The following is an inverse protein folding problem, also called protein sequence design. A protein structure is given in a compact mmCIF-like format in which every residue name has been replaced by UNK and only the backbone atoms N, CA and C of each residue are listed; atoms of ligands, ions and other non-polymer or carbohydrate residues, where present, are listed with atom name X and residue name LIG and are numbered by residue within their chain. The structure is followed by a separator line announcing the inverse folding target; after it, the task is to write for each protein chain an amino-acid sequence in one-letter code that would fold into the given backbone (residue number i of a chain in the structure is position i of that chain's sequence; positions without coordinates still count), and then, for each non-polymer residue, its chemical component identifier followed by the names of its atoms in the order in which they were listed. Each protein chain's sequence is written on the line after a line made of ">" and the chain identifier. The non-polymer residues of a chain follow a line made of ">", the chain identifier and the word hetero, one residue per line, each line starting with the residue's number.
data_IF_859360666709
#
_entry.id   IF_859360666709
#
_cell.length_a   1.000
_cell.length_b   1.000
_cell.length_c   1.000
_cell.angle_alpha   90.00
_cell.angle_beta   90.00
_cell.angle_gamma   90.00
#
_symmetry.space_group_name_H-M   'P 1'
#
loop_
_entity.id
_entity.type
_entity.pdbx_description
1 polymer ?
#
# COMPACT_ATOMS: atom_id res chain seq x y z
N UNK A 1 35.86 -11.03 8.98
CA UNK A 1 34.40 -11.50 9.29
C UNK A 1 33.63 -11.73 8.35
N UNK A 2 33.30 -13.11 7.96
CA UNK A 2 32.68 -12.91 6.52
C UNK A 2 31.33 -12.62 6.48
N UNK A 3 30.95 -11.49 5.94
CA UNK A 3 29.40 -10.87 6.50
C UNK A 3 28.63 -11.97 5.87
N UNK A 4 27.45 -12.57 6.72
CA UNK A 4 26.36 -13.37 6.36
C UNK A 4 26.33 -13.19 5.46
N UNK A 5 26.27 -14.15 3.91
CA UNK A 5 25.62 -13.59 3.02
C UNK A 5 24.07 -13.68 3.24
N UNK A 6 23.37 -12.61 2.32
CA UNK A 6 22.48 -12.59 2.77
C UNK A 6 21.20 -13.13 1.48
N UNK A 7 20.20 -13.86 1.72
CA UNK A 7 19.93 -14.70 0.86
C UNK A 7 19.27 -13.72 -0.07
N UNK A 8 19.13 -14.14 -1.41
CA UNK A 8 18.97 -13.43 -2.70
C UNK A 8 17.47 -12.92 -2.73
N UNK A 9 16.66 -13.73 -1.71
CA UNK A 9 15.18 -13.46 -1.96
C UNK A 9 14.76 -14.50 -0.39
N UNK A 10 14.15 -14.19 0.09
CA UNK A 10 12.85 -14.28 1.68
C UNK A 10 11.51 -14.75 1.30
N UNK A 11 10.81 -16.06 1.78
CA UNK A 11 9.76 -15.96 1.88
C UNK A 11 9.32 -15.39 3.06
N UNK A 12 8.38 -13.95 3.41
CA UNK A 12 7.87 -13.46 4.83
C UNK A 12 6.73 -13.38 5.04
N UNK A 13 6.62 -13.62 6.25
CA UNK A 13 5.30 -13.89 6.71
C UNK A 13 4.85 -12.19 6.51
N UNK A 14 3.23 -12.09 6.15
CA UNK A 14 2.49 -10.70 5.94
C UNK A 14 2.52 -10.65 7.29
N UNK A 15 2.49 -11.22 8.46
CA UNK A 15 2.30 -10.75 9.73
C UNK A 15 3.47 -10.04 10.26
N UNK A 16 3.09 -9.11 11.44
CA UNK A 16 3.94 -8.53 11.84
C UNK A 16 3.91 -8.73 13.82
N UNK A 17 5.16 -9.38 13.91
CA UNK A 17 5.00 -10.09 15.57
C UNK A 17 4.98 -8.73 16.29
N UNK A 18 4.31 -8.12 17.05
CA UNK A 18 4.53 -6.81 18.16
C UNK A 18 5.46 -8.02 19.11
N UNK A 19 6.15 -6.77 19.60
CA UNK A 19 7.01 -7.45 21.17
C UNK A 19 7.21 -5.93 21.62
N UNK A 20 6.43 -6.50 22.98
CA UNK A 20 6.04 -4.88 23.56
C UNK A 20 7.63 -4.68 24.77
N UNK A 21 7.87 -5.42 25.61
CA UNK A 21 9.39 -5.60 26.43
C UNK A 21 10.36 -6.08 25.48
N UNK A 22 11.40 -5.41 25.84
CA UNK A 22 12.82 -5.85 25.30
C UNK A 22 12.96 -7.15 25.62
N UNK A 23 13.02 -7.85 26.16
CA UNK A 23 13.14 -9.39 26.80
C UNK A 23 12.55 -10.18 25.67
N UNK A 24 11.24 -9.65 25.11
CA UNK A 24 10.46 -10.88 23.79
C UNK A 24 10.30 -10.05 22.63
N UNK A 25 11.53 -9.20 22.42
CA UNK A 25 12.02 -8.35 20.77
C UNK A 25 13.45 -8.99 21.06
N UNK A 26 13.43 -9.72 19.57
CA UNK A 26 14.79 -10.86 19.27
C UNK A 26 16.16 -9.50 19.02
N UNK A 27 17.04 -10.37 19.95
CA UNK A 27 17.98 -9.78 20.03
C UNK A 27 19.39 -9.80 18.51
N UNK A 28 20.33 -9.12 18.33
CA UNK A 28 21.10 -9.00 17.27
C UNK A 28 20.96 -10.31 16.66
N UNK A 29 21.68 -11.10 17.54
CA UNK A 29 21.87 -12.72 17.21
C UNK A 29 20.72 -13.35 16.37
N UNK A 30 19.61 -12.92 16.90
CA UNK A 30 18.54 -13.84 16.05
C UNK A 30 17.83 -12.95 15.04
N UNK A 31 17.79 -11.61 14.97
CA UNK A 31 17.55 -10.60 13.71
C UNK A 31 18.30 -9.09 13.82
N UNK A 32 19.80 -9.87 13.14
CA UNK A 32 20.84 -8.69 13.14
C UNK A 32 19.98 -7.13 12.36
N UNK A 33 18.87 -7.44 11.45
CA UNK A 33 18.80 -6.65 10.47
C UNK A 33 17.83 -5.59 11.29
N UNK A 34 18.05 -4.35 11.47
CA UNK A 34 17.20 -3.87 12.65
C UNK A 34 17.20 -2.03 12.05
N UNK A 35 16.10 -1.61 11.85
CA UNK A 35 15.37 -0.39 11.35
C UNK A 35 14.87 0.45 12.67
N UNK A 36 15.02 1.67 12.57
CA UNK A 36 14.31 2.72 13.43
C UNK A 36 13.44 3.66 12.03
N UNK A 37 12.41 3.99 12.93
CA UNK A 37 11.69 5.11 12.46
C UNK A 37 10.70 5.89 13.58
N UNK A 38 10.04 7.30 12.82
CA UNK A 38 9.51 8.32 13.79
C UNK A 38 8.09 8.54 13.54
N UNK A 39 7.09 8.33 14.04
CA UNK A 39 5.86 8.81 13.01
C UNK A 39 5.93 10.33 12.79
N UNK A 40 4.60 10.91 12.34
CA UNK A 40 4.49 12.17 12.25
C UNK A 40 3.66 12.70 13.54
N UNK A 41 3.51 12.26 13.91
CA UNK A 41 3.14 12.61 15.58
C UNK A 41 4.12 12.39 16.75
N UNK A 42 5.56 12.02 16.55
CA UNK A 42 6.88 11.92 17.30
C UNK A 42 6.94 10.59 17.61
N UNK A 43 6.09 9.76 17.72
CA UNK A 43 6.46 8.48 18.18
C UNK A 43 7.31 7.45 17.30
N UNK A 44 8.02 7.26 18.38
CA UNK A 44 9.32 6.10 17.76
C UNK A 44 9.17 4.82 17.37
N UNK A 45 9.76 4.19 16.79
CA UNK A 45 9.40 3.06 16.53
C UNK A 45 10.47 1.86 15.84
N UNK A 46 10.75 0.60 16.50
CA UNK A 46 11.82 -0.18 15.85
C UNK A 46 11.45 -1.31 14.88
N UNK A 47 12.05 -1.79 13.98
CA UNK A 47 11.77 -3.18 13.19
C UNK A 47 12.68 -4.16 13.07
N UNK A 48 12.50 -5.05 13.29
CA UNK A 48 13.83 -6.42 13.22
C UNK A 48 13.41 -7.23 12.36
N UNK A 49 14.14 -7.84 11.35
CA UNK A 49 14.00 -8.88 10.55
C UNK A 49 14.64 -9.92 10.91
N UNK A 50 13.96 -11.30 10.93
CA UNK A 50 14.80 -12.48 11.32
C UNK A 50 14.50 -13.11 10.13
N UNK A 51 15.29 -13.12 9.32
CA UNK A 51 15.50 -14.24 8.10
C UNK A 51 15.91 -15.15 8.44
N UNK A 52 15.29 -16.15 7.41
CA UNK A 52 15.30 -17.55 7.03
C UNK A 52 16.16 -18.18 6.03
N UNK A 53 16.51 -19.43 5.52
CA UNK A 53 17.01 -19.66 4.29
C UNK A 53 15.67 -20.07 3.71
N UNK A 54 15.09 -20.13 2.83
CA UNK A 54 14.13 -20.75 2.22
C UNK A 54 14.24 -21.94 1.99
N UNK A 55 13.41 -22.87 2.17
CA UNK A 55 11.86 -22.72 2.52
C UNK A 55 11.56 -22.51 3.68
N UNK A 56 12.11 -22.07 4.70
CA UNK A 56 11.56 -21.26 6.43
C UNK A 56 11.08 -20.02 6.00
N UNK A 57 10.42 -19.67 6.94
CA UNK A 57 9.09 -18.20 6.51
C UNK A 57 10.39 -17.31 7.71
N UNK A 58 10.87 -16.44 6.58
CA UNK A 58 11.45 -15.15 7.64
C UNK A 58 10.42 -14.34 8.08
N UNK A 59 10.49 -13.57 9.21
CA UNK A 59 9.49 -12.55 9.88
C UNK A 59 10.13 -11.24 10.28
N UNK A 60 9.28 -10.00 10.51
CA UNK A 60 9.13 -9.04 10.81
C UNK A 60 8.62 -9.07 12.22
N UNK A 61 9.55 -8.47 12.95
CA UNK A 61 9.60 -7.80 14.36
C UNK A 61 8.87 -6.57 14.68
N UNK A 62 7.77 -6.09 15.59
CA UNK A 62 7.97 -4.51 15.87
C UNK A 62 7.95 -4.45 17.71
N UNK A 63 8.82 -3.63 18.03
CA UNK A 63 8.55 -2.68 19.07
C UNK A 63 8.14 -1.41 18.80
N UNK A 64 6.96 -1.41 19.49
CA UNK A 64 5.78 -0.03 19.22
C UNK A 64 5.40 0.40 20.90
N UNK A 65 6.40 1.02 21.68
CA UNK A 65 6.28 1.42 22.93
C UNK A 65 5.16 2.05 23.59
N UNK A 66 5.32 3.07 22.93
CA UNK A 66 3.68 3.84 22.78
C UNK A 66 2.90 3.50 21.59
N UNK A 67 2.61 2.52 21.76
CA UNK A 67 1.61 2.44 20.81
C UNK A 67 0.42 1.87 21.87
N UNK A 68 -0.89 2.17 21.30
CA UNK A 68 -2.19 1.56 22.12
C UNK A 68 -1.99 -0.24 22.19
N UNK A 69 -2.54 -0.87 23.20
CA UNK A 69 -2.34 -2.44 23.39
C UNK A 69 -2.56 -2.98 22.24
N UNK A 70 -2.07 -4.31 21.83
CA UNK A 70 -2.13 -5.22 20.81
C UNK A 70 -3.49 -5.47 20.96
N UNK A 71 -4.31 -6.12 21.23
CA UNK A 71 -5.88 -6.17 21.54
C UNK A 71 -6.27 -5.74 20.84
N UNK A 72 -6.45 -4.03 21.15
CA UNK A 72 -7.25 -3.04 20.24
C UNK A 72 -6.95 -2.88 19.30
N UNK A 73 -5.07 -2.36 19.03
CA UNK A 73 -5.49 -1.92 17.27
C UNK A 73 -3.63 -2.85 16.81
N UNK A 74 -3.95 -3.00 15.78
CA UNK A 74 -2.77 -3.50 14.47
C UNK A 74 -1.56 -2.19 14.15
N UNK A 75 -0.53 -1.55 14.92
CA UNK A 75 -0.40 -0.23 14.43
C UNK A 75 0.40 -0.37 12.61
N UNK A 76 1.05 -1.82 12.80
CA UNK A 76 2.10 -2.08 11.88
C UNK A 76 2.01 -3.07 10.90
N UNK A 77 1.37 -2.66 9.62
CA UNK A 77 1.36 -3.89 8.61
C UNK A 77 2.18 -3.37 7.40
N UNK A 78 2.97 -4.55 6.77
CA UNK A 78 3.67 -4.79 5.55
C UNK A 78 2.55 -4.79 4.18
N UNK A 79 2.83 -3.75 3.60
CA UNK A 79 1.64 -3.64 2.12
C UNK A 79 2.17 -4.28 1.33
N UNK A 80 3.12 -4.53 0.80
CA UNK A 80 3.54 -4.61 -0.47
C UNK A 80 5.32 -4.93 -0.48
N UNK A 81 5.88 -5.78 -1.03
CA UNK A 81 7.56 -5.81 -1.40
C UNK A 81 7.89 -5.66 -2.77
N UNK A 82 8.71 -5.13 -3.55
CA UNK A 82 9.35 -5.08 -4.60
C UNK A 82 10.66 -5.47 -4.47
N UNK A 83 11.59 -6.30 -5.16
CA UNK A 83 13.15 -6.52 -4.82
C UNK A 83 13.19 -5.84 -3.38
N UNK A 84 14.42 -5.28 -3.35
CA UNK A 84 15.34 -4.71 -2.19
C UNK A 84 14.41 -3.64 -0.95
N UNK A 85 13.10 -3.53 -1.63
CA UNK A 85 12.19 -2.42 -0.86
C UNK A 85 10.65 -3.64 0.32
N UNK A 86 10.54 -2.95 0.96
CA UNK A 86 9.27 -3.00 1.52
C UNK A 86 8.64 -1.73 2.28
N UNK A 87 7.49 -1.63 1.50
CA UNK A 87 6.72 -0.66 2.05
C UNK A 87 5.57 -0.72 3.13
N UNK A 88 5.93 -0.47 4.06
CA UNK A 88 5.04 -0.32 5.57
C UNK A 88 4.24 0.68 6.27
N UNK A 89 3.06 0.33 6.31
CA UNK A 89 1.95 1.14 7.14
C UNK A 89 2.37 1.23 8.38
N UNK A 90 2.21 2.50 9.31
CA UNK A 90 2.60 2.73 10.54
C UNK A 90 1.15 3.68 10.71
N UNK A 91 -0.07 3.45 12.01
CA UNK A 91 -0.86 3.80 11.84
C UNK A 91 -1.60 3.66 13.69
N UNK A 92 -2.52 4.64 14.38
CA UNK A 92 -2.97 4.27 15.53
C UNK A 92 -4.07 5.67 15.41
N UNK A 93 -5.28 4.85 16.20
CA UNK A 93 -6.38 6.05 16.26
C UNK A 93 -6.44 7.08 17.57
N UNK A 94 -6.19 8.04 17.40
CA UNK A 94 -6.21 8.93 18.44
C UNK A 94 -7.75 9.49 19.35
N UNK A 95 -7.40 10.37 20.38
CA UNK A 95 -8.19 10.95 21.02
C UNK A 95 -9.04 11.66 20.26
N UNK A 96 -10.51 11.06 20.27
CA UNK A 96 -11.82 11.45 19.32
C UNK A 96 -11.60 11.22 17.94
N UNK A 97 -11.49 9.60 18.00
CA UNK A 97 -11.40 8.95 16.47
C UNK A 97 -11.04 9.24 15.33
N UNK A 98 -9.95 10.02 15.76
CA UNK A 98 -9.06 10.31 14.83
C UNK A 98 -7.82 9.32 14.15
N UNK A 99 -7.76 8.48 13.10
CA UNK A 99 -7.04 7.85 12.58
C UNK A 99 -5.83 8.82 12.14
N UNK A 100 -4.60 8.24 12.41
CA UNK A 100 -3.32 8.85 11.90
C UNK A 100 -2.80 7.63 11.42
N UNK A 101 -1.76 7.75 9.87
CA UNK A 101 -1.56 6.83 9.59
C UNK A 101 -0.34 7.38 9.05
N UNK A 102 0.99 6.68 8.84
CA UNK A 102 2.25 7.44 7.96
C UNK A 102 2.67 5.80 7.03
N UNK A 103 3.24 6.31 5.64
CA UNK A 103 3.92 5.09 5.06
C UNK A 103 5.46 5.25 5.08
N UNK A 104 6.05 4.12 5.07
CA UNK A 104 7.65 3.93 5.66
C UNK A 104 7.45 3.20 4.19
N UNK A 105 9.23 3.59 3.58
CA UNK A 105 9.73 2.51 3.14
C UNK A 105 11.71 2.33 3.58
N UNK A 106 11.20 0.48 3.87
CA UNK A 106 12.24 -0.17 4.40
C UNK A 106 13.05 -0.51 2.98
N UNK A 107 14.46 0.12 3.22
CA UNK A 107 15.69 -0.76 2.36
C UNK A 107 16.72 -1.58 2.68
N UNK A 108 16.68 -2.99 1.65
CA UNK A 108 17.76 -3.76 2.24
C UNK A 108 19.16 -3.23 1.75
N UNK A 109 19.08 -2.46 1.10
CA UNK A 109 20.53 -1.25 0.95
C UNK A 109 20.79 0.11 2.31
N UNK A 110 19.78 0.11 2.75
CA UNK A 110 20.04 1.00 4.01
C UNK A 110 19.06 0.60 5.18
N UNK A 111 19.69 -0.64 5.43
CA UNK A 111 18.79 -1.29 6.76
C UNK A 111 18.50 -0.72 7.83
N UNK A 112 19.00 0.10 8.12
CA UNK A 112 19.19 0.77 9.67
C UNK A 112 17.97 1.73 9.43
N UNK A 113 17.72 2.00 8.63
CA UNK A 113 16.80 3.94 8.65
C UNK A 113 15.30 3.23 8.19
N UNK A 114 14.23 3.67 8.07
CA UNK A 114 13.04 4.14 7.80
C UNK A 114 12.42 4.98 7.03
N UNK A 115 12.67 5.13 5.58
CA UNK A 115 12.08 6.19 5.04
C UNK A 115 10.80 6.84 5.63
N UNK A 116 10.13 7.76 5.84
CA UNK A 116 9.24 8.43 6.17
C UNK A 116 8.47 8.45 4.44
N UNK A 117 7.16 8.57 3.64
CA UNK A 117 6.80 9.23 3.05
C UNK A 117 5.95 10.11 3.15
N UNK A 118 5.97 11.41 2.21
CA UNK A 118 5.35 12.26 2.76
C UNK A 118 4.03 12.19 3.00
N UNK A 119 2.80 12.92 3.64
CA UNK A 119 1.72 12.73 3.52
C UNK A 119 0.61 13.24 2.30
N UNK A 120 -0.08 12.25 2.18
CA UNK A 120 -0.81 12.64 0.80
C UNK A 120 -2.10 13.65 0.86
N UNK A 121 -1.50 14.95 0.21
CA UNK A 121 -2.36 15.95 0.66
C UNK A 121 -3.07 16.31 -0.52
N UNK A 122 -3.18 15.52 -2.16
CA UNK A 122 -4.03 15.35 -3.19
C UNK A 122 -5.68 15.36 -2.47
N UNK A 123 -6.44 15.93 -3.20
CA UNK A 123 -7.89 16.40 -2.55
C UNK A 123 -8.73 14.97 -3.24
N UNK A 124 -9.09 13.97 -2.51
CA UNK A 124 -10.51 13.01 -3.65
C UNK A 124 -11.63 13.62 -4.50
N UNK A 125 -11.59 13.44 -5.19
CA UNK A 125 -12.18 13.81 -6.28
C UNK A 125 -13.49 13.00 -6.46
N UNK A 126 -14.49 13.98 -6.63
CA UNK A 126 -15.98 13.25 -6.35
C UNK A 126 -16.18 12.37 -8.21
N UNK A 127 -17.25 11.73 -8.35
CA UNK A 127 -17.72 10.75 -9.84
C UNK A 127 -17.74 12.17 -10.75
N UNK A 128 -18.00 13.14 -10.73
CA UNK A 128 -17.97 14.42 -11.28
C UNK A 128 -16.60 14.79 -11.76
N UNK A 129 -15.30 14.52 -10.95
CA UNK A 129 -14.05 15.30 -11.28
C UNK A 129 -14.22 16.49 -10.56
N UNK A 130 -14.57 16.98 -9.52
CA UNK A 130 -14.89 17.89 -8.72
C UNK A 130 -14.74 17.48 -7.50
N UNK A 131 -13.80 19.16 -6.48
CA UNK A 131 -13.61 18.53 -4.94
C UNK A 131 -15.26 18.07 -4.88
N UNK A 132 -15.48 17.94 -3.29
CA UNK A 132 -16.27 17.20 -3.04
C UNK A 132 -17.22 18.88 -2.13
N UNK A 133 -18.25 19.72 -2.74
CA UNK A 133 -18.17 20.59 -1.86
C UNK A 133 -18.90 20.45 -0.70
N UNK A 134 -18.18 20.55 0.34
CA UNK A 134 -18.79 20.48 1.88
C UNK A 134 -18.89 19.24 3.36
N UNK A 135 -18.26 19.09 4.07
CA UNK A 135 -18.47 18.52 4.97
C UNK A 135 -19.18 16.67 5.52
N UNK A 136 -18.89 16.22 4.52
CA UNK A 136 -20.04 14.62 4.25
C UNK A 136 -18.85 13.53 4.57
N UNK A 137 -17.53 13.34 4.47
CA UNK A 137 -16.64 12.47 4.42
C UNK A 137 -15.86 12.21 5.81
N UNK A 138 -16.07 11.30 6.70
CA UNK A 138 -15.70 11.30 7.90
C UNK A 138 -14.20 10.76 7.95
N UNK A 139 -13.53 12.08 7.14
CA UNK A 139 -12.02 11.96 7.47
C UNK A 139 -11.54 13.13 8.52
N UNK A 140 -11.19 12.41 9.63
CA UNK A 140 -10.60 13.52 10.65
C UNK A 140 -9.94 14.64 10.09
N UNK A 141 -10.42 16.09 10.17
CA UNK A 141 -9.90 17.26 9.56
C UNK A 141 -8.99 17.39 10.69
N UNK A 142 -7.33 17.74 10.42
CA UNK A 142 -6.12 18.27 11.21
C UNK A 142 -6.98 19.54 11.97
N UNK A 143 -6.28 19.68 13.12
CA UNK A 143 -6.28 21.06 13.26
C UNK A 143 -5.87 22.47 12.60
N UNK A 144 -5.02 22.04 11.38
CA UNK A 144 -4.80 23.02 10.41
C UNK A 144 -5.58 23.10 8.88
N UNK A 145 -6.90 22.12 9.35
CA UNK A 145 -7.87 22.22 7.91
C UNK A 145 -7.69 21.68 7.06
N UNK A 146 -6.32 20.67 6.56
CA UNK A 146 -6.45 19.77 5.35
C UNK A 146 -7.03 18.49 5.69
N UNK A 147 -7.68 18.39 4.82
CA UNK A 147 -7.94 17.13 4.51
C UNK A 147 -7.45 16.37 3.92
N UNK A 148 -6.41 15.45 4.44
CA UNK A 148 -5.40 14.38 4.20
C UNK A 148 -6.39 13.29 3.39
N UNK A 149 -6.04 12.52 2.28
CA UNK A 149 -6.74 11.56 1.99
C UNK A 149 -6.08 9.97 2.50
N UNK A 150 -6.83 9.42 3.29
CA UNK A 150 -6.98 7.99 3.43
C UNK A 150 -6.61 7.37 2.49
N UNK A 151 -5.63 7.01 2.10
CA UNK A 151 -5.12 5.91 1.30
C UNK A 151 -5.61 4.61 1.86
N UNK A 152 -5.87 3.52 1.31
CA UNK A 152 -6.60 2.32 1.59
C UNK A 152 -5.52 1.42 1.53
N UNK A 153 -5.07 0.85 2.64
CA UNK A 153 -3.98 -0.09 3.15
C UNK A 153 -4.34 -1.06 1.78
N UNK A 154 -5.35 -1.22 1.67
CA UNK A 154 -5.23 -2.62 0.74
C UNK A 154 -5.41 -2.85 -0.73
N UNK A 155 -5.25 -1.35 -0.65
CA UNK A 155 -5.12 -0.99 -2.17
C UNK A 155 -3.59 -0.23 -2.73
N UNK A 156 -2.82 -0.37 -1.78
CA UNK A 156 -1.34 0.04 -1.87
C UNK A 156 -0.33 -1.14 -2.41
N UNK A 157 0.44 -0.96 -3.46
CA UNK A 157 1.41 -1.65 -4.06
C UNK A 157 2.90 -0.60 -4.02
N UNK A 158 4.03 -1.14 -4.44
CA UNK A 158 5.75 -0.58 -4.82
C UNK A 158 5.77 -1.02 -5.58
N UNK A 159 6.59 -0.92 -6.39
CA UNK A 159 7.72 -1.17 -7.69
C UNK A 159 8.78 -0.25 -7.89
N UNK A 160 9.97 -0.71 -7.88
CA UNK A 160 11.12 -0.78 -8.02
C UNK A 160 11.37 -0.69 -9.66
N UNK A 161 12.29 0.18 -10.18
CA UNK A 161 11.86 0.02 -11.59
C UNK A 161 13.71 0.78 -11.71
N UNK A 162 14.24 0.79 -13.28
CA UNK A 162 15.65 1.32 -13.81
C UNK A 162 16.76 0.50 -13.91
N UNK A 163 18.04 0.76 -14.21
CA UNK A 163 19.20 0.13 -13.50
C UNK A 163 20.08 -0.21 -12.19
N UNK A 164 19.94 -1.10 -11.62
CA UNK A 164 20.06 -0.86 -10.07
C UNK A 164 19.16 -1.06 -9.49
N UNK A 165 18.23 -0.72 -9.58
CA UNK A 165 16.80 -0.46 -9.05
C UNK A 165 16.87 0.49 -8.19
N UNK A 166 17.08 1.55 -8.41
CA UNK A 166 17.17 2.79 -8.00
C UNK A 166 15.76 3.66 -8.08
N UNK A 167 14.93 3.72 -8.49
CA UNK A 167 13.68 4.39 -8.97
C UNK A 167 12.50 3.27 -7.92
N UNK A 168 11.79 4.05 -7.20
CA UNK A 168 10.72 3.16 -7.30
C UNK A 168 9.29 3.94 -7.13
N UNK A 169 8.38 3.47 -7.27
CA UNK A 169 6.87 3.99 -7.00
C UNK A 169 6.40 3.86 -6.20
N UNK A 170 5.18 3.84 -5.31
CA UNK A 170 4.57 4.17 -4.76
C UNK A 170 3.16 4.76 -5.29
N UNK A 171 1.61 3.14 -5.20
CA UNK A 171 0.59 4.21 -5.66
C UNK A 171 -0.44 3.04 -4.79
N UNK A 172 -1.67 3.77 -4.71
CA UNK A 172 -3.06 3.16 -4.76
C UNK A 172 -4.24 3.89 -6.15
N UNK A 173 -4.79 2.52 -6.35
CA UNK A 173 -6.02 2.52 -7.42
C UNK A 173 -7.19 2.39 -7.05
N UNK A 174 -7.83 3.24 -7.23
CA UNK A 174 -9.61 2.86 -6.81
C UNK A 174 -10.39 2.85 -8.18
N UNK A 175 -11.30 2.05 -8.66
CA UNK A 175 -12.07 2.14 -9.73
C UNK A 175 -13.25 3.31 -9.20
N UNK A 176 -13.91 4.18 -10.14
CA UNK A 176 -14.89 5.15 -10.09
C UNK A 176 -15.68 4.50 -11.42
N UNK A 177 -16.78 4.21 -11.42
CA UNK A 177 -17.65 3.89 -12.25
C UNK A 177 -18.35 4.90 -12.84
N UNK A 178 -19.04 5.08 -13.82
CA UNK A 178 -20.39 6.02 -14.36
C UNK A 178 -21.04 5.51 -15.60
N UNK A 179 -21.74 6.53 -15.65
CA UNK A 179 -23.13 5.51 -16.51
C UNK A 179 -22.78 4.86 -17.82
N UNK A 180 -21.31 5.15 -18.44
CA UNK A 180 -21.09 4.60 -19.54
C UNK A 180 -19.43 4.28 -19.50
N UNK A 181 -19.19 4.49 -18.54
CA UNK A 181 -17.30 4.88 -18.56
C UNK A 181 -16.80 4.26 -17.19
N UNK A 182 -15.90 3.53 -17.30
CA UNK A 182 -15.01 3.08 -15.65
C UNK A 182 -13.75 3.68 -15.79
N UNK A 183 -13.28 4.84 -14.89
CA UNK A 183 -11.76 5.07 -14.82
C UNK A 183 -11.42 4.75 -13.40
N UNK A 184 -10.03 5.10 -13.19
CA UNK A 184 -8.95 4.19 -12.57
C UNK A 184 -8.43 5.48 -11.92
N UNK A 185 -8.70 5.98 -10.46
CA UNK A 185 -8.51 6.81 -10.22
C UNK A 185 -7.33 6.78 -8.90
N UNK A 186 -6.22 7.19 -9.58
CA UNK A 186 -4.80 6.66 -8.96
C UNK A 186 -3.52 7.87 -8.11
N UNK A 187 -3.30 7.60 -7.09
CA UNK A 187 -2.53 7.79 -6.15
C UNK A 187 -1.35 7.09 -6.18
N UNK A 188 -0.58 8.32 -6.54
CA UNK A 188 0.76 7.83 -6.68
C UNK A 188 2.20 8.91 -6.63
N UNK A 189 3.03 8.50 -6.22
CA UNK A 189 4.62 8.79 -5.96
C UNK A 189 5.69 8.28 -6.10
N UNK A 190 6.22 8.64 -6.73
CA UNK A 190 7.68 8.37 -7.57
C UNK A 190 8.45 8.98 -6.70
N UNK A 191 9.66 7.97 -6.76
CA UNK A 191 10.96 8.58 -6.22
C UNK A 191 11.61 9.41 -7.40
N UNK A 192 11.88 10.44 -6.44
CA UNK A 192 12.29 12.01 -6.99
C UNK A 192 13.65 11.34 -7.10
N UNK A 193 14.80 11.78 -8.56
CA UNK A 193 15.88 12.33 -8.38
C UNK A 193 16.39 13.13 -6.85
N UNK A 194 18.18 12.98 -6.55
CA UNK A 194 18.31 13.75 -5.32
C UNK A 194 18.49 14.97 -5.39
N UNK A 195 18.02 14.98 -4.31
CA UNK A 195 17.45 16.69 -3.75
C UNK A 195 16.09 17.29 -3.99
N UNK A 196 15.37 16.50 -5.01
CA UNK A 196 14.11 16.67 -5.17
C UNK A 196 12.92 16.13 -4.24
N UNK A 197 12.52 16.52 -3.55
CA UNK A 197 11.27 15.95 -2.35
C UNK A 197 10.31 14.97 -2.74
N UNK A 198 9.95 13.51 -2.94
CA UNK A 198 9.19 13.20 -3.45
C UNK A 198 7.63 13.77 -3.20
N UNK A 199 6.55 13.76 -4.55
CA UNK A 199 5.88 14.00 -4.09
C UNK A 199 4.06 13.30 -4.37
N UNK A 200 2.90 13.34 -3.62
CA UNK A 200 2.44 12.70 -4.42
C UNK A 200 1.97 13.07 -5.48
N UNK A 201 1.30 12.47 -6.12
CA UNK A 201 0.46 12.99 -7.40
C UNK A 201 -1.14 12.14 -7.59
N UNK A 202 -2.25 12.41 -7.89
CA UNK A 202 -3.07 12.15 -8.34
C UNK A 202 -3.54 12.05 -10.05
N UNK A 203 -4.35 11.27 -10.61
CA UNK A 203 -4.40 10.88 -11.86
C UNK A 203 -5.98 10.02 -11.92
N UNK A 204 -7.44 10.86 -12.65
CA UNK A 204 -8.08 9.47 -13.25
C UNK A 204 -8.05 9.49 -14.63
N UNK A 205 -7.86 8.23 -14.84
CA UNK A 205 -7.39 7.72 -16.53
C UNK A 205 -8.57 6.52 -16.80
N UNK A 206 -8.98 6.41 -18.24
CA UNK A 206 -9.91 5.38 -18.57
C UNK A 206 -9.49 3.85 -18.30
N UNK A 207 -10.04 2.94 -17.79
CA UNK A 207 -9.72 1.85 -17.66
C UNK A 207 -9.63 1.05 -19.35
N UNK A 208 -8.70 0.88 -20.04
CA UNK A 208 -9.01 0.28 -21.24
C UNK A 208 -9.15 -1.27 -20.96
N UNK A 209 -10.40 -1.79 -21.35
CA UNK A 209 -10.50 -3.05 -21.83
C UNK A 209 -11.13 -3.65 -23.17
N UNK A 210 -11.58 -4.30 -23.27
CA UNK A 210 -12.01 -5.43 -24.74
C UNK A 210 -13.32 -5.24 -24.98
N UNK A 211 -14.38 -5.48 -23.51
CA UNK A 211 -15.53 -5.89 -23.76
C UNK A 211 -16.27 -4.75 -23.00
N UNK A 212 -17.45 -5.10 -22.65
CA UNK A 212 -18.31 -3.78 -21.53
C UNK A 212 -17.87 -4.50 -20.46
N UNK A 213 -17.27 -2.85 -19.42
CA UNK A 213 -16.90 -3.17 -18.46
C UNK A 213 -17.71 -2.92 -17.19
N UNK A 214 -18.72 -2.38 -17.02
CA UNK A 214 -19.67 -1.67 -16.05
C UNK A 214 -20.62 -2.71 -15.13
N UNK A 215 -20.83 -3.28 -15.65
CA UNK A 215 -21.30 -4.90 -14.57
C UNK A 215 -20.35 -5.53 -13.64
N UNK A 216 -19.11 -5.14 -14.70
CA UNK A 216 -18.16 -6.26 -13.77
C UNK A 216 -17.12 -5.22 -12.61
N UNK A 217 -16.56 -4.52 -13.25
CA UNK A 217 -15.84 -3.58 -12.46
C UNK A 217 -16.88 -2.70 -11.59
N UNK A 218 -17.75 -2.56 -11.39
CA UNK A 218 -19.02 -1.85 -10.60
C UNK A 218 -18.43 -2.33 -9.06
N UNK A 219 -18.29 -3.74 -8.50
CA UNK A 219 -18.19 -4.58 -7.38
C UNK A 219 -16.62 -4.68 -7.17
N UNK A 220 -15.91 -3.77 -7.85
CA UNK A 220 -14.70 -4.54 -7.47
C UNK A 220 -13.86 -4.32 -6.68
N UNK A 221 -13.49 -5.06 -5.85
CA UNK A 221 -12.14 -5.14 -4.65
C UNK A 221 -11.00 -5.96 -4.73
N UNK A 222 -10.35 -4.83 -4.63
CA UNK A 222 -8.97 -5.44 -4.42
C UNK A 222 -8.38 -6.27 -3.06
N UNK A 223 -8.22 -7.58 -3.13
CA UNK A 223 -7.74 -8.74 -2.93
C UNK A 223 -5.92 -8.56 -2.68
N UNK A 224 -5.35 -8.06 -3.88
CA UNK A 224 -4.22 -7.81 -3.39
C UNK A 224 -3.63 -7.13 -4.38
N UNK A 225 -2.21 -6.94 -4.44
CA UNK A 225 -1.26 -5.87 -5.02
C UNK A 225 -0.28 -6.04 -5.79
N UNK A 226 0.18 -6.77 -6.78
CA UNK A 226 1.67 -7.74 -7.02
C UNK A 226 2.42 -6.57 -8.38
N UNK A 227 3.75 -6.48 -7.82
CA UNK A 227 4.67 -5.92 -8.67
C UNK A 227 4.85 -6.94 -9.87
N UNK A 228 4.70 -6.99 -11.47
CA UNK A 228 5.10 -7.83 -12.08
C UNK A 228 5.60 -7.12 -13.43
N UNK A 229 6.85 -7.38 -13.97
CA UNK A 229 7.94 -6.55 -14.79
C UNK A 229 7.65 -4.75 -14.17
N UNK A 230 7.12 -4.70 -15.31
CA UNK A 230 7.18 -3.08 -15.31
C UNK A 230 5.47 -2.44 -14.67
N UNK A 231 4.80 -3.33 -14.27
CA UNK A 231 3.44 -2.94 -13.87
C UNK A 231 3.49 -3.29 -12.44
N UNK A 232 2.39 -2.63 -11.92
CA UNK A 232 1.68 -2.74 -10.52
C UNK A 232 0.30 -3.24 -11.12
N UNK A 233 0.00 -4.69 -10.51
CA UNK A 233 -1.41 -5.69 -10.40
C UNK A 233 -2.15 -5.73 -9.74
N UNK A 234 -3.21 -4.61 -9.75
CA UNK A 234 -4.29 -4.80 -8.91
C UNK A 234 -5.04 -6.23 -9.09
N UNK A 235 -5.60 -6.67 -8.20
CA UNK A 235 -6.34 -8.45 -8.32
C UNK A 235 -7.35 -8.34 -7.56
N UNK A 236 -8.30 -8.32 -8.17
CA UNK A 236 -9.82 -9.22 -7.62
C UNK A 236 -9.64 -10.75 -7.96
N UNK A 237 -9.69 -11.61 -6.93
CA UNK A 237 -9.85 -12.93 -7.44
C UNK A 237 -11.09 -13.44 -7.79
N UNK A 238 -12.12 -12.53 -7.79
CA UNK A 238 -13.23 -13.12 -8.64
C UNK A 238 -13.67 -12.43 -9.78
N UNK A 239 -12.81 -11.55 -9.98
CA UNK A 239 -13.41 -10.34 -11.30
C UNK A 239 -12.16 -10.25 -12.67
N UNK A 240 -10.62 -10.35 -12.12
CA UNK A 240 -9.62 -9.84 -12.63
C UNK A 240 -8.55 -9.27 -12.40
N UNK A 241 -7.63 -8.93 -13.01
CA UNK A 241 -5.99 -8.26 -12.84
C UNK A 241 -6.87 -6.97 -13.66
N UNK A 242 -6.29 -5.67 -12.85
CA UNK A 242 -5.89 -4.75 -13.49
C UNK A 242 -4.22 -4.39 -13.75
N UNK A 243 -3.91 -4.23 -14.75
CA UNK A 243 -2.40 -3.91 -15.05
C UNK A 243 -2.80 -2.45 -15.16
N UNK A 244 -1.75 -1.61 -14.47
CA UNK A 244 -1.24 -0.32 -14.10
C UNK A 244 0.28 -0.03 -14.63
N UNK A 245 0.64 0.95 -15.94
CA UNK A 245 1.77 1.19 -15.63
C UNK A 245 1.87 2.53 -14.97
N UNK A 246 2.90 2.64 -14.00
CA UNK A 246 2.35 4.08 -13.09
C UNK A 246 3.54 4.90 -13.31
N UNK A 247 4.56 4.61 -14.78
CA UNK A 247 5.68 4.85 -15.17
C UNK A 247 5.10 5.48 -16.43
N UNK A 248 4.61 4.85 -17.26
CA UNK A 248 3.74 5.45 -18.14
C UNK A 248 3.68 7.11 -18.72
N UNK A 249 3.97 7.26 -19.24
CA UNK A 249 4.92 8.59 -20.13
C UNK A 249 3.46 8.59 -21.47
N UNK A 250 2.68 10.18 -21.26
CA UNK A 250 2.62 11.33 -21.05
C UNK A 250 2.12 10.94 -19.24
N UNK A 251 1.26 9.78 -19.19
CA UNK A 251 0.55 9.48 -17.74
C UNK A 251 0.30 7.91 -17.62
N UNK A 252 0.08 7.41 -16.52
CA UNK A 252 -0.39 6.08 -16.01
C UNK A 252 -1.44 5.59 -17.30
N UNK A 253 -1.19 4.32 -17.44
CA UNK A 253 -1.86 3.75 -18.18
C UNK A 253 -2.78 2.59 -17.01
N UNK A 254 -4.09 2.09 -17.59
CA UNK A 254 -4.69 1.03 -16.90
C UNK A 254 -5.25 0.24 -17.70
N UNK A 255 -5.14 -1.15 -17.83
CA UNK A 255 -5.83 -1.88 -18.32
C UNK A 255 -6.65 -3.06 -17.72
N UNK A 256 -7.91 -3.42 -17.99
CA UNK A 256 -8.46 -4.94 -17.27
C UNK A 256 -8.64 -6.13 -18.70
N UNK A 257 -7.90 -7.43 -17.38
CA UNK A 257 -7.94 -8.38 -17.76
C UNK A 257 -8.86 -9.24 -17.25
N UNK A 258 -10.18 -9.54 -17.82
CA UNK A 258 -10.91 -10.66 -16.84
C UNK A 258 -10.41 -11.71 -16.85
N UNK A 259 -10.40 -12.72 -15.38
CA UNK A 259 -10.61 -14.62 -15.30
C UNK A 259 -11.39 -15.06 -16.05
N UNK A 260 -11.77 -15.94 -16.92
CA UNK A 260 -12.40 -17.19 -17.73
C UNK A 260 -13.55 -17.53 -16.46
N UNK A 261 -14.82 -16.72 -16.70
CA UNK A 261 -15.82 -17.22 -16.41
C UNK A 261 -16.43 -18.43 -15.83
N UNK A 262 -15.69 -19.67 -16.81
CA UNK A 262 -16.26 -20.87 -16.70
C UNK A 262 -15.75 -21.71 -15.53
N UNK A 263 -14.79 -21.10 -14.51
CA UNK A 263 -14.21 -21.53 -13.61
C UNK A 263 -14.08 -21.93 -12.42
N UNK A 264 -15.05 -21.06 -12.03
CA UNK A 264 -15.58 -20.70 -10.66
C UNK A 264 -16.57 -20.59 -10.52
N UNK A 265 -17.71 -21.79 -10.40
CA UNK A 265 -19.06 -21.20 -9.66
C UNK A 265 -19.17 -19.79 -8.90
N UNK A 266 -20.51 -19.67 -9.26
CA UNK A 266 -20.68 -18.10 -8.11
C UNK A 266 -20.81 -18.36 -6.99
N UNK A 267 -19.52 -18.47 -6.59
CA UNK A 267 -19.90 -18.52 -4.43
C UNK A 267 -19.15 -16.97 -4.63
N UNK A 268 -20.34 -16.77 -3.97
CA UNK A 268 -20.45 -14.85 -3.31
C UNK A 268 -21.47 -14.15 -4.62
N UNK A 269 -22.79 -14.28 -4.83
CA UNK A 269 -23.16 -13.44 -5.45
C UNK A 269 -23.19 -12.07 -4.22
N UNK A 270 -22.43 -11.32 -4.39
CA UNK A 270 -22.61 -9.88 -3.82
C UNK A 270 -23.57 -8.95 -4.58
N UNK A 271 -24.27 -9.37 -5.49
CA UNK A 271 -25.71 -9.02 -6.67
C UNK A 271 -26.45 -8.33 -6.11
N UNK A 272 -26.76 -8.55 -4.88
CA UNK A 272 -28.00 -8.26 -4.04
C UNK A 272 -28.18 -7.25 -3.59
N UNK A 273 -27.86 -5.95 -4.13
CA UNK A 273 -28.37 -4.86 -4.03
C UNK A 273 -28.79 -3.27 -5.32
N UNK A 274 -28.29 -3.67 -6.40
CA UNK A 274 -28.87 -2.99 -7.27
C UNK A 274 -30.17 -3.42 -8.16
N UNK A 275 -31.09 -3.77 -7.62
CA UNK A 275 -32.62 -3.43 -8.00
C UNK A 275 -33.72 -3.31 -7.26
N UNK A 276 -32.93 -1.63 -6.92
CA UNK A 276 -34.36 -0.68 -6.27
C UNK A 276 -33.22 0.58 -6.34
N UNK A 277 -33.56 1.72 -7.52
CA UNK A 277 -33.07 3.14 -7.27
C UNK A 277 -33.21 3.33 -8.96
#
# INVERSE_FOLDING_TARGET
>A
MSAAAFPNWVILEPFVFRRGDDDSFPDESKAPVRAYGTTSWGTPFRIAFSFAEPPRVSRLYAQLPDFPDPKKQTPLAILATHRHLALLCVGTELIKFVTVQDFFIYSAYNPSSLQRLPPCSEPYMDSSGCQPRGHLLPYPKDHEGVGRCMLAVRSMGILCRGEGEQEFAVAELKLLASRNKVHADIWFLKSAAPGIGCKWSFMRVPVLHSNNPKEQLCFWQTDTVIPIDRWLCWIDYSQGILFCDVFGEPKPTVSFLRFPPDKFPDTYSRSITCNRS
#
